data_IF_929103475628
#
_entry.id   IF_929103475628
#
_cell.length_a   1.000
_cell.length_b   1.000
_cell.length_c   1.000
_cell.angle_alpha   90.00
_cell.angle_beta   90.00
_cell.angle_gamma   90.00
#
_symmetry.space_group_name_H-M   'P 1'
#
loop_
_entity.id
_entity.type
_entity.pdbx_description
1 polymer ?
#
# COMPACT_ATOMS: atom_id res chain seq x y z
N UNK A 1 -32.20 -4.42 24.14
CA UNK A 1 -31.08 -5.51 23.43
C UNK A 1 -30.36 -6.19 24.27
N UNK A 2 -30.91 -7.48 23.57
CA UNK A 2 -30.57 -9.03 24.11
C UNK A 2 -28.99 -8.83 24.39
N UNK A 3 -28.95 -9.45 25.84
CA UNK A 3 -27.53 -9.26 26.21
C UNK A 3 -26.73 -10.88 25.43
N UNK A 4 -25.83 -10.63 25.16
CA UNK A 4 -24.69 -11.09 24.50
C UNK A 4 -23.86 -12.68 25.57
N UNK A 5 -25.05 -13.42 25.49
CA UNK A 5 -24.19 -14.60 25.88
C UNK A 5 -22.98 -15.18 26.06
N UNK A 6 -21.97 -14.50 26.72
CA UNK A 6 -20.57 -14.77 26.30
C UNK A 6 -20.01 -16.18 26.62
N UNK A 7 -20.98 -17.39 26.48
CA UNK A 7 -20.60 -18.66 26.87
C UNK A 7 -20.93 -19.59 25.76
N UNK A 8 -21.52 -18.89 24.35
CA UNK A 8 -22.00 -19.51 23.43
C UNK A 8 -21.13 -19.46 22.44
N UNK A 9 -20.99 -20.04 21.82
CA UNK A 9 -20.36 -20.10 20.45
C UNK A 9 -20.95 -19.36 19.30
N UNK A 10 -20.27 -18.87 18.20
CA UNK A 10 -21.51 -18.41 17.25
C UNK A 10 -21.84 -19.78 16.30
N UNK A 11 -22.85 -19.50 15.85
CA UNK A 11 -23.42 -19.92 14.81
C UNK A 11 -23.42 -20.20 13.12
N UNK A 12 -23.34 -21.46 12.85
CA UNK A 12 -22.59 -21.47 11.32
C UNK A 12 -23.73 -21.18 10.60
N UNK A 13 -23.49 -20.73 9.62
CA UNK A 13 -24.15 -19.50 8.04
C UNK A 13 -25.30 -18.70 8.82
N UNK A 14 -24.70 -17.62 9.42
CA UNK A 14 -25.05 -16.85 9.89
C UNK A 14 -24.10 -15.68 9.90
N UNK A 15 -24.49 -14.43 9.59
CA UNK A 15 -23.89 -13.08 9.46
C UNK A 15 -23.74 -12.01 10.71
N UNK A 16 -22.84 -11.67 11.65
CA UNK A 16 -22.51 -11.31 12.56
C UNK A 16 -22.13 -9.77 12.31
N UNK A 17 -22.73 -8.73 12.89
CA UNK A 17 -22.10 -7.30 12.62
C UNK A 17 -21.42 -7.18 14.44
N UNK A 18 -20.25 -7.16 14.27
CA UNK A 18 -19.44 -6.67 15.19
C UNK A 18 -17.55 -6.39 15.09
N UNK A 19 -17.22 -5.77 16.18
CA UNK A 19 -15.71 -6.13 16.01
C UNK A 19 -14.99 -7.67 15.88
N UNK A 20 -14.50 -7.81 14.50
CA UNK A 20 -13.97 -9.34 14.67
C UNK A 20 -13.09 -9.65 15.61
N UNK A 21 -12.05 -8.68 16.16
CA UNK A 21 -11.48 -8.78 17.38
C UNK A 21 -12.41 -9.74 18.65
N UNK A 22 -13.35 -9.08 19.18
CA UNK A 22 -14.36 -9.75 19.63
C UNK A 22 -15.09 -11.38 19.04
N UNK A 23 -15.62 -10.91 17.86
CA UNK A 23 -16.35 -11.92 17.33
C UNK A 23 -15.25 -13.72 17.34
N UNK A 24 -14.13 -13.35 16.87
CA UNK A 24 -13.18 -14.45 16.45
C UNK A 24 -12.94 -15.42 17.90
N UNK A 25 -12.82 -14.78 18.95
CA UNK A 25 -13.37 -15.49 20.13
C UNK A 25 -14.53 -16.47 20.59
N UNK A 26 -15.18 -16.05 19.99
CA UNK A 26 -16.47 -16.59 20.04
C UNK A 26 -16.79 -17.85 18.95
N UNK A 27 -15.61 -17.70 18.36
CA UNK A 27 -15.88 -19.50 17.08
C UNK A 27 -15.27 -20.26 17.73
N UNK A 28 -16.27 -21.69 17.00
CA UNK A 28 -15.65 -22.68 18.09
C UNK A 28 -13.71 -22.72 17.53
N UNK A 29 -12.74 -23.70 18.58
CA UNK A 29 -11.72 -23.94 18.35
C UNK A 29 -11.00 -24.79 17.04
N UNK A 30 -10.80 -24.89 16.14
CA UNK A 30 -10.45 -25.96 15.17
C UNK A 30 -11.16 -26.30 14.64
N UNK A 31 -12.15 -25.65 14.43
CA UNK A 31 -13.63 -25.78 13.28
C UNK A 31 -13.54 -25.07 12.09
N UNK A 32 -12.54 -24.07 11.91
CA UNK A 32 -12.71 -23.63 10.52
C UNK A 32 -11.33 -24.27 9.37
N UNK A 33 -11.84 -24.23 8.18
CA UNK A 33 -11.06 -25.33 7.27
C UNK A 33 -10.07 -23.92 6.33
N UNK A 34 -11.35 -23.05 6.10
CA UNK A 34 -9.98 -21.47 5.85
C UNK A 34 -10.91 -20.57 6.00
N UNK A 35 -10.40 -19.23 6.39
CA UNK A 35 -10.62 -18.02 6.59
C UNK A 35 -10.04 -17.18 5.74
N UNK A 36 -11.16 -16.48 4.57
CA UNK A 36 -10.59 -15.57 3.32
C UNK A 36 -11.15 -14.37 3.76
N UNK A 37 -10.28 -12.98 4.20
CA UNK A 37 -10.74 -11.81 4.19
C UNK A 37 -9.69 -10.58 3.46
N UNK A 38 -10.27 -9.37 3.29
CA UNK A 38 -9.69 -7.84 3.00
C UNK A 38 -10.01 -7.46 4.30
N UNK A 39 -8.79 -7.02 4.56
CA UNK A 39 -9.22 -5.66 6.24
C UNK A 39 -9.12 -4.32 5.52
N UNK A 40 -9.69 -3.47 6.45
CA UNK A 40 -9.30 -1.75 6.01
C UNK A 40 -7.74 -1.92 5.33
N UNK A 41 -7.40 -1.10 4.40
CA UNK A 41 -6.04 -0.59 3.63
C UNK A 41 -5.21 0.30 3.98
N UNK A 42 -5.39 1.04 4.97
CA UNK A 42 -5.33 2.55 5.43
C UNK A 42 -4.84 3.39 4.32
N UNK A 43 -5.50 3.63 3.41
CA UNK A 43 -5.84 4.26 2.29
C UNK A 43 -6.40 5.91 2.34
N UNK A 44 -6.68 5.97 3.70
CA UNK A 44 -7.36 7.07 3.93
C UNK A 44 -9.21 7.06 3.79
N UNK A 45 -9.39 5.69 3.78
CA UNK A 45 -11.08 5.59 3.49
C UNK A 45 -12.15 6.53 4.56
N UNK A 46 -12.92 6.66 4.34
CA UNK A 46 -13.93 7.46 5.55
C UNK A 46 -13.92 7.01 6.90
N UNK A 47 -13.88 5.38 6.85
CA UNK A 47 -14.04 4.43 8.08
C UNK A 47 -12.60 4.77 8.41
N UNK A 48 -11.22 4.74 7.82
CA UNK A 48 -9.69 4.91 8.63
C UNK A 48 -10.12 6.11 9.45
N UNK A 49 -10.54 7.55 9.39
CA UNK A 49 -10.03 8.49 9.84
C UNK A 49 -9.73 8.47 11.26
N UNK A 50 -10.26 7.88 12.00
CA UNK A 50 -9.48 8.21 13.62
C UNK A 50 -8.56 6.73 13.73
N UNK A 51 -7.95 6.15 13.03
CA UNK A 51 -7.19 4.72 13.31
C UNK A 51 -5.50 5.15 12.81
N UNK A 52 -4.98 5.38 14.05
CA UNK A 52 -3.40 5.60 13.63
C UNK A 52 -2.71 4.53 12.60
N UNK A 53 -1.50 4.60 12.30
CA UNK A 53 -0.74 3.25 11.68
C UNK A 53 -0.76 2.50 12.49
N UNK A 54 -0.18 2.29 13.82
CA UNK A 54 0.40 1.55 14.22
C UNK A 54 -0.93 0.66 15.09
N UNK A 55 -2.18 1.54 15.27
CA UNK A 55 -3.90 1.25 15.82
C UNK A 55 -4.05 -0.10 14.63
N UNK A 56 -3.51 0.80 12.77
CA UNK A 56 -3.88 -0.48 12.01
C UNK A 56 -2.85 -1.48 12.02
N UNK A 57 -1.92 -1.73 12.16
CA UNK A 57 -0.63 -3.01 12.48
C UNK A 57 -1.37 -3.68 13.44
N UNK A 58 -1.69 -3.20 14.69
CA UNK A 58 -1.99 -3.68 15.48
C UNK A 58 -3.35 -4.31 15.30
N UNK A 59 -4.46 -4.04 14.96
CA UNK A 59 -5.52 -4.59 14.28
C UNK A 59 -5.28 -6.09 13.62
N UNK A 60 -4.58 -5.43 12.56
CA UNK A 60 -4.00 -7.18 11.77
C UNK A 60 -3.54 -8.27 12.40
N UNK A 61 -2.01 -7.69 13.20
CA UNK A 61 -1.82 -8.70 14.13
C UNK A 61 -2.30 -9.02 14.97
N UNK A 62 -3.45 -8.32 15.65
CA UNK A 62 -4.51 -9.42 16.61
C UNK A 62 -5.23 -10.10 15.84
N UNK A 63 -5.93 -10.16 14.94
CA UNK A 63 -6.68 -9.95 14.16
C UNK A 63 -6.59 -11.50 13.68
N UNK A 64 -4.89 -11.80 12.99
CA UNK A 64 -4.36 -12.77 11.80
C UNK A 64 -3.88 -14.07 13.47
N UNK A 65 -3.54 -13.12 14.65
CA UNK A 65 -3.18 -14.12 16.07
C UNK A 65 -4.80 -14.97 16.43
N UNK A 66 -5.62 -14.41 16.33
CA UNK A 66 -7.04 -14.54 16.75
C UNK A 66 -7.56 -15.43 15.83
N UNK A 67 -7.10 -15.82 14.72
CA UNK A 67 -7.23 -17.17 13.58
C UNK A 67 -6.92 -18.18 14.47
N UNK A 68 -5.62 -18.05 14.69
CA UNK A 68 -4.85 -19.54 14.54
C UNK A 68 -5.54 -20.87 15.38
N UNK A 69 -6.05 -20.39 17.15
CA UNK A 69 -6.68 -21.17 17.62
C UNK A 69 -8.13 -21.64 17.05
N UNK A 70 -8.44 -20.98 16.14
CA UNK A 70 -10.25 -21.47 15.44
C UNK A 70 -9.95 -22.33 14.17
N UNK A 71 -8.57 -21.87 13.57
CA UNK A 71 -8.37 -22.80 12.20
C UNK A 71 -7.44 -24.04 12.81
N UNK A 72 -8.09 -25.00 11.74
CA UNK A 72 -7.52 -26.36 12.17
C UNK A 72 -6.33 -26.61 11.99
N UNK A 73 -5.86 -27.61 12.43
CA UNK A 73 -4.49 -27.93 11.82
C UNK A 73 -4.93 -29.10 10.41
N UNK A 74 -3.76 -27.55 9.38
CA UNK A 74 -3.67 -28.15 7.80
C UNK A 74 -4.92 -26.83 7.41
N UNK A 75 -5.51 -26.44 8.08
CA UNK A 75 -6.29 -25.86 7.39
C UNK A 75 -5.50 -23.92 6.95
N UNK A 76 -5.84 -23.22 6.07
CA UNK A 76 -5.40 -21.90 5.82
C UNK A 76 -5.72 -20.71 6.49
N UNK A 77 -5.45 -19.97 6.02
CA UNK A 77 -5.67 -17.98 6.50
C UNK A 77 -5.71 -17.34 4.85
N UNK A 78 -6.32 -16.68 4.21
CA UNK A 78 -5.75 -16.23 3.28
C UNK A 78 -6.50 -14.61 3.50
N UNK A 79 -5.63 -13.77 2.93
CA UNK A 79 -5.23 -12.36 3.30
C UNK A 79 -5.08 -11.97 1.70
N UNK A 80 -6.78 -11.19 1.31
CA UNK A 80 -6.23 -10.29 0.33
C UNK A 80 -5.93 -8.45 0.55
N UNK A 81 -4.81 -8.05 0.87
CA UNK A 81 -4.07 -6.87 0.97
C UNK A 81 -3.03 -5.98 0.17
N UNK A 82 -3.32 -5.19 -0.31
CA UNK A 82 -2.55 -4.36 -1.65
C UNK A 82 -1.59 -3.50 -0.32
N UNK A 83 -0.01 -3.44 -1.37
CA UNK A 83 1.02 -1.93 -0.42
C UNK A 83 0.29 -0.99 0.01
N UNK A 84 0.84 -0.24 0.98
CA UNK A 84 0.64 0.80 0.55
C UNK A 84 1.46 2.20 -0.06
N UNK A 85 1.02 2.52 -1.60
CA UNK A 85 1.93 3.30 -2.64
C UNK A 85 2.30 4.84 -2.04
N UNK A 86 1.76 5.34 -1.14
CA UNK A 86 1.72 6.85 -0.63
C UNK A 86 1.77 6.94 0.89
N UNK A 87 2.32 6.22 1.44
CA UNK A 87 2.75 5.62 2.77
C UNK A 87 3.81 7.45 3.33
N UNK A 88 2.91 7.85 3.85
CA UNK A 88 3.52 9.51 4.18
C UNK A 88 4.60 9.12 5.32
N UNK A 89 6.04 9.46 5.19
CA UNK A 89 6.90 9.42 5.75
C UNK A 89 7.93 10.77 6.39
N UNK A 90 7.98 11.33 7.44
CA UNK A 90 7.77 12.72 7.65
C UNK A 90 9.84 12.69 7.62
N UNK A 91 10.44 11.59 7.36
CA UNK A 91 12.09 11.42 7.65
C UNK A 91 12.50 11.42 6.18
N UNK A 92 11.60 11.24 5.50
CA UNK A 92 11.99 11.30 3.90
C UNK A 92 12.75 12.63 3.27
N UNK A 93 13.68 13.12 2.75
CA UNK A 93 14.12 14.38 2.14
C UNK A 93 12.48 15.41 1.74
N UNK A 94 12.53 16.41 1.82
CA UNK A 94 11.61 17.41 1.31
C UNK A 94 12.18 17.59 -0.62
N UNK A 95 12.37 16.68 -1.23
CA UNK A 95 12.87 16.82 -2.64
C UNK A 95 12.24 16.90 -3.64
N UNK A 96 12.00 17.79 -4.77
CA UNK A 96 10.75 17.90 -5.36
C UNK A 96 11.94 17.31 -7.03
N UNK A 97 11.02 16.32 -7.46
CA UNK A 97 11.38 15.97 -8.85
C UNK A 97 11.63 17.03 -9.91
N UNK A 98 12.70 17.13 -10.95
CA UNK A 98 12.93 17.87 -11.81
C UNK A 98 12.04 17.52 -12.73
N UNK A 99 10.64 17.42 -13.44
CA UNK A 99 10.63 17.24 -14.50
C UNK A 99 10.76 18.05 -15.94
N UNK A 100 11.97 17.85 -16.71
CA UNK A 100 12.80 18.35 -17.53
C UNK A 100 11.67 17.99 -18.49
N UNK A 101 11.06 17.63 -19.71
CA UNK A 101 10.17 17.46 -20.50
C UNK A 101 9.16 18.77 -20.18
N UNK A 102 8.53 18.66 -18.91
CA UNK A 102 7.35 19.76 -18.85
C UNK A 102 8.25 20.93 -18.51
N UNK A 103 9.87 21.31 -18.91
CA UNK A 103 10.19 22.88 -19.08
C UNK A 103 9.79 23.74 -19.91
N UNK A 104 9.03 24.79 -19.89
CA UNK A 104 8.54 25.38 -20.86
C UNK A 104 9.76 26.74 -21.40
N UNK A 105 10.74 27.01 -20.62
CA UNK A 105 11.75 27.85 -21.26
C UNK A 105 13.09 26.76 -21.15
N UNK A 106 14.01 26.60 -22.52
CA UNK A 106 14.97 26.73 -22.44
C UNK A 106 16.40 26.81 -22.14
N UNK A 107 16.22 27.73 -21.34
CA UNK A 107 17.37 28.63 -20.88
C UNK A 107 18.01 27.70 -19.65
N UNK A 108 19.56 27.10 -20.23
CA UNK A 108 20.36 26.89 -19.54
C UNK A 108 21.39 27.37 -17.97
N UNK A 109 21.90 26.40 -17.39
CA UNK A 109 22.84 27.11 -16.13
C UNK A 109 23.80 28.01 -16.81
N UNK A 110 24.61 27.20 -17.63
CA UNK A 110 25.53 28.17 -18.33
C UNK A 110 25.44 29.14 -19.54
N UNK A 111 24.46 29.47 -20.11
CA UNK A 111 23.80 30.82 -20.66
C UNK A 111 23.89 32.10 -19.33
N UNK A 112 22.64 31.87 -18.74
CA UNK A 112 23.19 32.20 -17.04
C UNK A 112 24.25 33.07 -16.91
N UNK A 113 25.08 31.99 -16.57
CA UNK A 113 26.63 32.32 -16.38
C UNK A 113 27.33 32.88 -16.93
N UNK A 114 27.07 32.97 -18.44
CA UNK A 114 27.92 33.87 -19.18
C UNK A 114 27.22 35.40 -19.52
N UNK A 115 25.92 35.46 -19.33
CA UNK A 115 25.27 36.68 -19.16
C UNK A 115 25.55 37.33 -18.08
N UNK A 116 26.14 36.65 -17.04
CA UNK A 116 26.63 37.04 -15.68
C UNK A 116 27.73 37.80 -15.85
N UNK A 117 28.96 37.03 -16.52
CA UNK A 117 30.18 37.11 -16.91
C UNK A 117 30.02 38.66 -18.13
N UNK A 118 29.33 38.72 -18.83
CA UNK A 118 28.93 39.98 -19.65
C UNK A 118 28.46 41.05 -19.09
N UNK A 119 27.59 40.76 -18.33
CA UNK A 119 26.68 41.96 -17.70
C UNK A 119 26.93 41.56 -16.03
N UNK A 120 28.40 41.93 -15.68
CA UNK A 120 28.34 41.90 -13.71
C UNK A 120 27.79 42.43 -12.95
N UNK A 121 26.98 43.37 -13.59
CA UNK A 121 26.01 44.15 -12.47
C UNK A 121 24.54 44.04 -12.38
N UNK A 122 23.69 43.12 -13.33
CA UNK A 122 23.16 42.41 -13.61
C UNK A 122 22.24 41.54 -12.50
N UNK A 123 21.43 42.08 -11.46
CA UNK A 123 20.35 41.33 -11.04
C UNK A 123 19.38 40.16 -11.81
N UNK A 124 18.69 39.70 -10.75
CA UNK A 124 17.46 38.58 -10.81
C UNK A 124 16.65 38.93 -11.89
N UNK A 125 16.32 40.39 -11.74
CA UNK A 125 14.70 40.59 -12.37
C UNK A 125 15.86 40.94 -13.68
N UNK A 126 16.87 41.18 -14.15
CA UNK A 126 17.44 41.97 -15.05
C UNK A 126 17.74 40.13 -16.08
N UNK A 127 18.09 39.58 -15.23
CA UNK A 127 18.59 38.48 -16.02
C UNK A 127 17.15 37.23 -16.46
N UNK A 128 16.13 37.53 -15.95
CA UNK A 128 14.57 36.81 -16.18
C UNK A 128 14.13 37.90 -17.07
N UNK A 129 14.34 38.77 -16.92
CA UNK A 129 13.76 39.88 -18.36
C UNK A 129 14.61 39.72 -19.20
N UNK A 130 15.60 39.36 -19.19
CA UNK A 130 16.69 38.87 -20.73
C UNK A 130 16.64 37.78 -21.43
N UNK A 131 16.17 36.53 -20.47
CA UNK A 131 15.91 35.51 -21.02
C UNK A 131 14.37 35.00 -20.89
N UNK A 132 13.32 36.28 -21.11
CA UNK A 132 12.32 35.79 -21.11
C UNK A 132 11.48 34.97 -20.29
N UNK A 133 11.88 34.89 -19.02
CA UNK A 133 11.49 33.84 -18.19
C UNK A 133 11.33 34.57 -16.62
N UNK A 134 10.64 33.55 -15.64
CA UNK A 134 10.71 34.25 -14.40
C UNK A 134 11.78 34.42 -13.58
N UNK A 135 11.98 35.61 -12.57
CA UNK A 135 13.00 35.15 -11.70
C UNK A 135 13.44 33.76 -10.86
N UNK A 136 11.72 33.56 -10.35
CA UNK A 136 12.46 31.87 -10.25
C UNK A 136 13.08 30.61 -11.06
N UNK A 137 12.71 30.67 -12.40
CA UNK A 137 13.88 30.06 -13.35
C UNK A 137 14.92 30.32 -13.57
N UNK A 138 15.06 31.60 -13.46
CA UNK A 138 16.41 31.94 -12.87
C UNK A 138 17.22 30.75 -11.96
N UNK A 139 16.42 31.53 -10.80
CA UNK A 139 17.10 31.04 -9.41
C UNK A 139 17.08 29.17 -9.13
N UNK A 140 16.19 28.60 -10.27
CA UNK A 140 16.23 27.11 -10.37
C UNK A 140 17.30 26.60 -10.86
N UNK A 141 17.85 27.49 -12.13
CA UNK A 141 18.63 27.12 -12.88
C UNK A 141 20.02 27.15 -12.27
N UNK A 142 20.22 27.80 -11.57
CA UNK A 142 21.44 28.61 -10.77
C UNK A 142 21.96 27.22 -10.13
N UNK A 143 20.88 27.24 -8.87
CA UNK A 143 20.78 27.01 -7.44
C UNK A 143 20.06 25.36 -7.20
N UNK A 144 19.42 24.77 -8.57
CA UNK A 144 18.79 23.43 -8.70
C UNK A 144 17.30 24.06 -7.88
N UNK A 145 16.40 22.70 -7.84
CA UNK A 145 14.87 22.37 -7.94
C UNK A 145 14.26 23.10 -6.91
N UNK A 146 15.15 22.72 -5.59
CA UNK A 146 14.19 23.31 -4.02
C UNK A 146 15.14 24.54 -3.80
N UNK A 147 15.51 25.64 -4.01
CA UNK A 147 16.34 26.69 -3.75
C UNK A 147 15.21 27.34 -2.69
N UNK A 148 14.15 27.40 -3.29
CA UNK A 148 12.85 28.48 -2.94
C UNK A 148 12.22 27.68 -2.29
N UNK A 149 12.56 26.92 -1.59
CA UNK A 149 11.77 25.74 -0.92
C UNK A 149 11.02 24.79 -1.43
N UNK A 150 11.64 23.72 -0.55
CA UNK A 150 11.29 22.19 -1.48
C UNK A 150 9.36 22.03 -1.05
N UNK A 151 8.96 20.51 -1.27
CA UNK A 151 7.78 20.27 -0.96
C UNK A 151 7.38 21.12 0.75
N UNK A 152 6.60 21.48 1.06
CA UNK A 152 6.08 21.42 2.01
C UNK A 152 5.45 20.48 2.69
N UNK A 153 4.26 19.70 1.64
CA UNK A 153 4.15 17.82 2.64
C UNK A 153 5.09 17.20 2.75
N UNK A 154 4.26 16.28 3.49
CA UNK A 154 5.52 15.36 4.14
C UNK A 154 5.68 14.07 2.62
N UNK A 155 6.64 13.93 2.51
CA UNK A 155 6.92 12.80 1.22
C UNK A 155 5.93 11.55 1.68
N UNK A 156 6.04 10.62 0.48
CA UNK A 156 5.45 9.57 0.68
C UNK A 156 6.60 8.95 -0.19
N UNK A 157 6.30 7.32 0.17
CA UNK A 157 7.38 6.01 -0.22
C UNK A 157 6.67 5.21 0.06
N UNK A 158 6.62 4.02 -1.12
CA UNK A 158 5.75 2.91 -1.09
C UNK A 158 6.41 1.85 0.49
N UNK A 159 5.24 1.61 1.22
CA UNK A 159 5.13 0.80 2.48
C UNK A 159 4.51 -0.96 1.89
N UNK A 160 5.56 -1.52 1.91
CA UNK A 160 5.09 -3.24 1.73
C UNK A 160 4.38 -3.94 3.02
N UNK A 161 3.38 -3.90 2.63
CA UNK A 161 2.45 -4.42 3.33
C UNK A 161 2.78 -6.45 3.96
N UNK A 162 3.05 -6.86 2.93
CA UNK A 162 3.05 -8.16 2.68
C UNK A 162 4.35 -8.22 3.66
N UNK A 163 5.61 -8.14 4.04
CA UNK A 163 6.70 -8.04 5.07
C UNK A 163 6.06 -8.02 6.61
N UNK A 164 4.69 -7.15 6.94
CA UNK A 164 3.68 -6.85 7.98
C UNK A 164 3.08 -7.98 8.77
N UNK A 165 1.95 -8.97 7.45
CA UNK A 165 1.22 -9.77 7.52
C UNK A 165 2.37 -10.95 7.64
N UNK A 166 3.15 -11.28 7.01
CA UNK A 166 4.07 -12.29 7.05
C UNK A 166 4.42 -12.68 8.85
N UNK A 167 5.12 -11.39 8.89
CA UNK A 167 5.44 -11.56 10.28
C UNK A 167 4.33 -11.77 10.95
N UNK A 168 3.78 -10.79 11.44
CA UNK A 168 2.13 -11.52 12.38
C UNK A 168 2.17 -12.65 12.16
N UNK A 169 1.51 -13.83 10.93
CA UNK A 169 1.49 -14.93 10.65
C UNK A 169 2.00 -15.61 11.47
N UNK A 170 3.45 -15.31 11.08
CA UNK A 170 4.88 -16.42 11.63
C UNK A 170 4.83 -16.42 13.01
N UNK A 171 4.30 -15.04 14.06
CA UNK A 171 4.41 -15.10 15.53
C UNK A 171 3.13 -15.21 15.97
N UNK A 172 2.15 -15.89 14.92
CA UNK A 172 1.20 -16.58 15.23
C UNK A 172 1.14 -17.81 15.35
N UNK A 173 2.23 -18.35 14.58
CA UNK A 173 2.16 -19.79 14.44
C UNK A 173 1.72 -20.48 12.58
N UNK A 174 1.38 -19.62 12.25
CA UNK A 174 1.07 -19.78 10.85
C UNK A 174 2.73 -20.20 10.14
N UNK A 175 2.57 -20.12 8.90
CA UNK A 175 3.80 -20.16 7.89
C UNK A 175 3.04 -19.62 6.15
N UNK A 176 3.44 -19.00 5.53
CA UNK A 176 3.02 -18.49 4.03
C UNK A 176 3.74 -19.58 3.57
N UNK A 177 2.21 -20.25 2.64
CA UNK A 177 2.10 -21.35 2.06
C UNK A 177 2.02 -20.82 0.96
N UNK A 178 1.72 -19.64 0.09
CA UNK A 178 1.50 -19.09 -1.28
C UNK A 178 1.43 -17.47 -1.31
N UNK A 179 1.02 -16.88 -2.32
CA UNK A 179 0.76 -15.92 -2.85
C UNK A 179 0.63 -15.80 -4.05
N UNK A 180 -0.96 -15.20 -4.42
CA UNK A 180 -1.51 -15.03 -5.44
C UNK A 180 -1.53 -13.74 -5.67
N UNK A 181 -1.77 -13.28 -7.24
CA UNK A 181 -1.76 -11.67 -7.77
C UNK A 181 -3.62 -11.90 -8.14
N UNK A 182 -4.06 -11.10 -7.59
CA UNK A 182 -5.54 -11.17 -7.99
C UNK A 182 -5.52 -9.24 -9.32
N UNK A 183 -5.36 -9.52 -10.53
CA UNK A 183 -4.97 -8.78 -11.41
C UNK A 183 -6.59 -8.27 -11.68
N UNK A 184 -6.14 -6.74 -11.55
CA UNK A 184 -7.30 -5.81 -11.79
C UNK A 184 -6.85 -5.08 -12.95
N UNK A 185 -8.72 -4.47 -13.41
CA UNK A 185 -8.69 -3.70 -14.64
C UNK A 185 -7.81 -1.88 -14.50
N UNK A 186 -7.20 -1.88 -15.42
CA UNK A 186 -6.24 -0.53 -15.69
C UNK A 186 -6.80 0.74 -14.43
N UNK A 187 -5.92 0.86 -13.17
CA UNK A 187 -6.68 1.62 -12.42
C UNK A 187 -5.61 3.36 -13.09
N UNK A 188 -5.28 3.02 -13.70
CA UNK A 188 -4.43 4.76 -14.11
C UNK A 188 -5.51 5.50 -14.96
N UNK A 189 -6.45 5.10 -16.00
CA UNK A 189 -7.52 5.72 -16.71
C UNK A 189 -7.97 6.84 -15.40
N UNK A 190 -8.44 6.38 -14.58
CA UNK A 190 -8.61 7.45 -13.12
C UNK A 190 -8.03 8.19 -12.50
N UNK A 191 -6.63 7.81 -12.59
CA UNK A 191 -5.65 8.49 -11.31
C UNK A 191 -4.67 9.77 -12.18
N UNK A 192 -4.83 10.89 -11.51
CA UNK A 192 -3.94 12.17 -11.95
C UNK A 192 -2.95 12.07 -11.63
N UNK A 193 -2.34 10.70 -10.75
CA UNK A 193 -0.90 11.08 -10.07
C UNK A 193 -0.05 10.39 -11.44
N UNK A 194 -0.59 9.75 -12.67
CA UNK A 194 0.34 8.80 -12.97
C UNK A 194 1.34 10.06 -14.28
N UNK A 195 0.70 11.36 -14.45
CA UNK A 195 1.40 12.49 -15.62
C UNK A 195 2.07 13.12 -15.03
N UNK A 196 3.05 13.11 -13.85
CA UNK A 196 3.76 13.98 -12.86
C UNK A 196 4.90 12.79 -12.07
N UNK A 197 4.99 11.83 -12.27
CA UNK A 197 5.58 11.09 -11.28
C UNK A 197 5.92 9.86 -12.01
N UNK A 198 7.47 9.29 -11.87
CA UNK A 198 7.36 7.90 -12.09
C UNK A 198 7.03 6.72 -11.32
N UNK A 199 5.95 7.17 -10.35
CA UNK A 199 5.30 5.92 -9.84
C UNK A 199 4.36 5.11 -10.64
N UNK A 200 3.70 3.97 -11.20
CA UNK A 200 2.94 3.28 -11.27
C UNK A 200 1.56 3.45 -10.86
N UNK A 201 0.61 3.23 -11.22
CA UNK A 201 -0.13 2.77 -10.03
C UNK A 201 -0.63 1.28 -10.43
N UNK A 202 -0.97 0.71 -9.15
CA UNK A 202 -1.44 -1.17 -9.22
C UNK A 202 -2.22 -1.83 -9.58
N UNK A 203 -2.41 -1.90 -10.41
CA UNK A 203 -3.68 -2.97 -11.29
C UNK A 203 -3.74 -4.07 -10.84
N UNK A 204 -3.37 -4.57 -9.72
CA UNK A 204 -3.21 -6.20 -8.79
C UNK A 204 -3.10 -5.76 -7.67
N UNK A 205 -3.82 -6.47 -6.60
CA UNK A 205 -3.48 -6.80 -5.35
C UNK A 205 -3.22 -8.17 -4.92
N UNK A 206 -2.66 -8.42 -3.83
CA UNK A 206 -1.69 -9.70 -3.23
C UNK A 206 -2.65 -10.75 -2.64
N UNK A 207 -2.65 -11.95 -2.91
CA UNK A 207 -3.51 -12.73 -2.11
C UNK A 207 -2.45 -13.70 -1.40
N UNK A 208 -2.13 -13.40 -0.06
CA UNK A 208 -1.31 -14.43 0.50
C UNK A 208 -1.95 -15.36 1.62
N UNK A 209 -1.37 -16.29 1.22
CA UNK A 209 -2.04 -17.90 1.31
C UNK A 209 -1.33 -18.47 2.92
N UNK A 210 -1.82 -18.00 4.39
CA UNK A 210 -0.66 -18.81 5.35
C UNK A 210 -1.78 -19.88 5.93
N UNK A 211 -0.37 -21.19 5.86
CA UNK A 211 -1.06 -22.63 6.38
C UNK A 211 -0.75 -22.68 7.96
N UNK A 212 -1.85 -23.19 8.58
CA UNK A 212 -1.16 -23.65 9.76
C UNK A 212 -1.08 -25.58 10.27
N UNK A 213 0.26 -25.55 10.81
CA UNK A 213 1.13 -26.70 10.45
C UNK A 213 0.23 -27.75 11.35
N UNK A 214 -0.01 -28.90 10.12
CA UNK A 214 -0.96 -30.34 10.17
C UNK A 214 -1.14 -31.03 8.98
N UNK A 215 -1.83 -31.99 8.94
CA UNK A 215 -2.34 -32.88 7.61
C UNK A 215 -3.39 -32.34 7.05
N UNK A 216 -2.92 -31.24 5.56
CA UNK A 216 -3.93 -31.23 4.76
C UNK A 216 -4.40 -32.18 3.83
N UNK A 217 -5.79 -32.51 4.07
CA UNK A 217 -6.39 -32.96 3.07
C UNK A 217 -6.71 -32.29 1.34
N UNK A 218 -5.79 -32.84 0.43
CA UNK A 218 -5.91 -32.47 -1.00
C UNK A 218 -6.57 -33.41 -1.16
N UNK A 219 -7.71 -32.95 -2.67
CA UNK A 219 -8.85 -34.07 -3.35
C UNK A 219 -9.05 -32.95 -4.54
N UNK A 220 -8.16 -33.45 -5.76
CA UNK A 220 -8.31 -32.61 -7.16
C UNK A 220 -9.26 -33.15 -7.60
N UNK A 221 -10.42 -34.14 -7.06
CA UNK A 221 -11.25 -34.57 -7.92
C UNK A 221 -12.50 -32.86 -8.05
N UNK A 222 -12.09 -32.31 -6.97
CA UNK A 222 -13.00 -31.18 -6.70
C UNK A 222 -12.68 -29.94 -7.98
N UNK A 223 -12.25 -29.98 -8.50
CA UNK A 223 -11.67 -29.26 -9.68
C UNK A 223 -11.42 -29.68 -11.12
N UNK A 224 -11.79 -29.82 -11.78
CA UNK A 224 -11.68 -30.46 -13.54
C UNK A 224 -10.48 -29.67 -13.80
N UNK A 225 -9.83 -30.67 -15.08
CA UNK A 225 -8.31 -30.50 -15.41
C UNK A 225 -8.09 -28.82 -16.05
N UNK A 226 -8.52 -28.72 -16.60
CA UNK A 226 -8.87 -27.44 -16.83
C UNK A 226 -8.87 -26.44 -16.31
N UNK A 227 -9.75 -26.47 -14.96
CA UNK A 227 -9.87 -25.66 -14.16
C UNK A 227 -8.74 -25.77 -13.24
N UNK A 228 -7.97 -26.68 -13.02
CA UNK A 228 -6.87 -26.83 -12.11
C UNK A 228 -5.52 -26.12 -13.31
N UNK A 229 -5.59 -26.19 -14.39
CA UNK A 229 -4.69 -25.68 -15.51
C UNK A 229 -4.96 -24.16 -15.43
N UNK A 230 -5.93 -23.88 -15.23
CA UNK A 230 -6.51 -22.21 -15.55
C UNK A 230 -6.48 -21.59 -13.88
N UNK A 231 -6.79 -22.38 -12.67
CA UNK A 231 -7.35 -21.38 -11.01
C UNK A 231 -6.00 -22.22 -10.80
N UNK A 232 -5.40 -23.37 -10.72
CA UNK A 232 -4.75 -23.77 -9.77
C UNK A 232 -3.36 -23.95 -9.52
N UNK A 233 -2.99 -23.74 -11.23
CA UNK A 233 -1.88 -24.20 -11.49
C UNK A 233 -1.07 -23.03 -11.79
N UNK A 234 -1.85 -21.65 -11.92
CA UNK A 234 -1.43 -20.06 -12.74
C UNK A 234 -1.17 -19.26 -11.27
N UNK A 235 0.17 -18.90 -11.01
CA UNK A 235 0.73 -18.03 -10.11
C UNK A 235 0.40 -16.59 -10.36
#
# INVERSE_FOLDING_TARGET
MAAIDVTKFLKENHIYHGDSRTLLKKIKPESIALSVWSPPYFVGKAYEKNLSFSDWEDLLREVIKLHFPIIKPGGFLTINIADILCFKDASMPKIMAENVSRTKVGVTKEQILEAKKKHPTWNRHQLAAHFGCSEQTIDRRLNGNNIRGGKYQTQTRVFLVGGLIERAANEAGFHLYDRRVWVKDAAWENSRWHTISYRSVDEFEYIYIFWKPGTTKVDRSRLTKQEWVNWGSRA
#
